data_IF_539388000378
#
_entry.id   IF_539388000378
#
_cell.length_a   1.000
_cell.length_b   1.000
_cell.length_c   1.000
_cell.angle_alpha   90.00
_cell.angle_beta   90.00
_cell.angle_gamma   90.00
#
_symmetry.space_group_name_H-M   'P 1'
#
loop_
_entity.id
_entity.type
_entity.pdbx_description
1 polymer ?
#
# COMPACT_ATOMS: atom_id res chain seq x y z
N UNK A 1 9.77 -2.71 -16.05
CA UNK A 1 8.50 -1.99 -16.46
C UNK A 1 9.25 -0.78 -16.67
N UNK A 2 8.82 0.12 -17.79
CA UNK A 2 9.44 0.76 -18.81
C UNK A 2 8.82 1.90 -18.19
N UNK A 3 8.10 2.12 -17.35
CA UNK A 3 7.74 3.25 -16.95
C UNK A 3 7.53 3.50 -15.31
N UNK A 4 8.34 2.58 -14.52
CA UNK A 4 7.88 2.09 -13.06
C UNK A 4 8.05 3.47 -11.94
N UNK A 5 8.90 4.39 -12.57
CA UNK A 5 8.89 5.53 -11.56
C UNK A 5 7.18 6.63 -12.11
N UNK A 6 6.60 6.69 -13.62
CA UNK A 6 5.56 7.23 -13.31
C UNK A 6 4.92 6.96 -12.45
N UNK A 7 4.43 5.21 -12.76
CA UNK A 7 3.90 4.12 -11.71
C UNK A 7 3.66 4.43 -10.42
N UNK A 8 5.10 4.26 -9.74
CA UNK A 8 4.72 4.73 -8.53
C UNK A 8 4.79 6.23 -7.71
N UNK A 9 4.90 7.13 -8.56
CA UNK A 9 4.38 7.97 -8.40
C UNK A 9 2.95 8.90 -8.35
N UNK A 10 1.96 7.94 -9.12
CA UNK A 10 0.69 7.76 -9.34
C UNK A 10 0.35 6.87 -8.27
N UNK A 11 0.75 6.02 -7.74
CA UNK A 11 0.63 5.51 -6.86
C UNK A 11 0.39 6.06 -5.41
N UNK A 12 1.72 6.49 -4.91
CA UNK A 12 1.82 7.66 -3.56
C UNK A 12 0.53 8.80 -3.84
N UNK A 13 0.22 9.49 -5.22
CA UNK A 13 -0.43 10.54 -5.55
C UNK A 13 -2.31 10.19 -5.16
N UNK A 14 -2.24 8.57 -5.08
CA UNK A 14 -3.64 8.26 -4.97
C UNK A 14 -3.93 7.94 -3.66
N UNK A 15 -3.01 7.28 -2.85
CA UNK A 15 -2.86 7.30 -1.77
C UNK A 15 -3.14 8.88 -1.33
N UNK A 16 -1.97 9.56 -1.13
CA UNK A 16 -2.25 10.84 -0.38
C UNK A 16 -3.52 11.40 -0.93
N UNK A 17 -4.06 11.55 -1.69
CA UNK A 17 -5.31 12.12 -2.37
C UNK A 17 -7.04 11.27 -1.76
N UNK A 18 -6.26 10.42 -1.43
CA UNK A 18 -7.27 8.97 -0.95
C UNK A 18 -7.83 9.37 0.84
N UNK A 19 -6.18 9.60 1.24
CA UNK A 19 -6.63 9.86 2.77
C UNK A 19 -6.95 11.33 3.21
N UNK A 20 -6.48 12.41 2.09
CA UNK A 20 -7.06 13.78 2.26
C UNK A 20 -8.37 13.45 2.14
N UNK A 21 -9.12 13.10 1.26
CA UNK A 21 -10.51 13.49 1.03
C UNK A 21 -11.00 12.61 2.10
N UNK A 22 -10.72 11.72 2.63
CA UNK A 22 -11.48 10.92 3.70
C UNK A 22 -11.09 11.57 5.25
N UNK A 23 -10.00 12.06 5.06
CA UNK A 23 -9.98 13.24 5.99
C UNK A 23 -10.79 14.92 6.45
N UNK A 24 -10.69 15.07 5.64
CA UNK A 24 -11.90 16.10 4.71
C UNK A 24 -13.24 16.04 5.28
N UNK A 25 -13.73 15.36 4.53
CA UNK A 25 -15.18 14.58 4.43
C UNK A 25 -15.37 14.09 5.20
N UNK A 26 -14.76 13.85 6.48
CA UNK A 26 -15.36 12.73 7.86
C UNK A 26 -14.69 13.64 8.99
N UNK A 27 -13.59 14.07 9.00
CA UNK A 27 -13.55 15.06 10.13
C UNK A 27 -13.15 16.05 10.17
N UNK A 28 -13.03 17.19 9.10
CA UNK A 28 -12.81 18.17 8.57
C UNK A 28 -11.49 18.29 8.81
N UNK A 29 -10.59 17.62 8.21
CA UNK A 29 -9.30 18.13 8.47
C UNK A 29 -8.06 17.48 6.79
N UNK A 30 -6.93 18.03 7.01
CA UNK A 30 -5.94 17.16 6.01
C UNK A 30 -4.87 16.49 7.19
N UNK A 31 -5.00 15.24 6.81
CA UNK A 31 -4.02 14.28 7.71
C UNK A 31 -2.87 14.42 6.86
N UNK A 32 -1.98 13.98 8.30
CA UNK A 32 0.05 13.64 7.03
C UNK A 32 -0.02 11.82 6.83
N UNK A 33 0.70 12.08 6.36
CA UNK A 33 0.86 10.32 6.90
C UNK A 33 2.44 9.89 6.39
N UNK A 34 3.08 8.99 6.83
CA UNK A 34 4.48 8.54 6.78
C UNK A 34 4.24 7.21 5.56
N UNK A 35 4.58 7.33 4.25
CA UNK A 35 4.22 6.48 3.37
C UNK A 35 5.60 5.58 2.82
N UNK A 36 5.50 4.33 2.74
CA UNK A 36 6.89 3.61 2.18
C UNK A 36 6.51 2.78 1.14
N UNK A 37 6.68 2.46 -0.26
CA UNK A 37 6.61 2.03 -1.02
C UNK A 37 7.43 0.44 -0.63
N UNK A 38 6.73 -0.79 -0.92
CA UNK A 38 7.45 -2.09 -1.32
C UNK A 38 6.96 -2.56 -2.44
N UNK A 39 7.96 -3.11 -3.39
CA UNK A 39 7.80 -3.41 -4.84
C UNK A 39 7.53 -5.15 -5.05
N UNK A 40 7.63 -5.72 -3.57
CA UNK A 40 7.80 -7.38 -3.61
C UNK A 40 6.46 -7.99 -2.69
N UNK A 41 6.07 -9.00 -3.02
CA UNK A 41 5.24 -9.47 -2.04
C UNK A 41 6.19 -10.94 -1.38
N UNK A 42 5.53 -11.57 -0.50
CA UNK A 42 5.44 -12.50 0.57
C UNK A 42 6.49 -13.29 -0.69
N UNK A 43 6.09 -14.18 -2.00
CA UNK A 43 6.40 -14.64 -2.49
C UNK A 43 7.96 -14.10 -3.33
N UNK A 44 8.50 -13.11 -2.93
CA UNK A 44 9.42 -12.25 -3.86
C UNK A 44 8.66 -11.72 -5.33
N UNK A 45 7.38 -12.15 -5.69
CA UNK A 45 6.62 -11.31 -7.18
C UNK A 45 6.89 -10.18 -6.97
N UNK A 46 7.01 -9.52 -7.93
CA UNK A 46 6.35 -7.94 -8.65
C UNK A 46 5.16 -7.60 -7.90
N UNK A 47 4.72 -7.02 -6.36
CA UNK A 47 3.84 -6.71 -5.97
C UNK A 47 3.55 -5.52 -5.25
N UNK A 48 3.78 -4.44 -6.39
CA UNK A 48 3.74 -2.75 -5.74
C UNK A 48 2.51 -2.62 -4.44
N UNK A 49 2.94 -2.27 -3.45
CA UNK A 49 2.01 -1.47 -2.45
C UNK A 49 2.70 -0.59 -1.45
N UNK A 50 1.71 0.31 -0.94
CA UNK A 50 2.48 1.37 0.05
C UNK A 50 1.80 1.45 1.64
N UNK A 51 2.71 1.02 2.49
CA UNK A 51 2.26 1.03 3.84
C UNK A 51 2.32 2.32 4.28
N UNK A 52 1.25 2.49 5.07
CA UNK A 52 1.27 4.23 5.50
C UNK A 52 0.95 3.85 7.07
N UNK A 53 1.67 5.00 7.53
CA UNK A 53 1.18 5.13 9.10
C UNK A 53 0.98 6.62 9.08
N UNK A 54 -0.81 6.53 9.74
CA UNK A 54 -1.32 7.90 9.72
C UNK A 54 -2.30 8.71 10.87
N UNK A 55 -1.64 9.62 11.06
CA UNK A 55 -2.20 10.09 12.41
C UNK A 55 -3.51 10.23 12.64
N UNK A 56 -4.16 9.75 13.86
CA UNK A 56 -5.41 10.02 14.00
C UNK A 56 -5.40 11.44 14.48
N UNK A 57 -5.04 12.46 13.65
CA UNK A 57 -4.87 13.87 13.73
C UNK A 57 -4.67 15.04 12.78
N UNK A 58 -5.15 15.73 12.83
CA UNK A 58 -4.42 17.09 11.00
C UNK A 58 -4.95 18.21 11.23
N UNK A 59 -4.87 19.07 10.44
CA UNK A 59 -5.46 20.40 10.40
C UNK A 59 -6.50 20.72 9.82
N UNK A 60 -7.15 21.72 10.64
CA UNK A 60 -8.35 21.87 9.62
C UNK A 60 -8.32 23.21 8.78
N UNK A 61 -8.98 23.60 8.20
CA UNK A 61 -8.94 24.45 6.99
C UNK A 61 -8.55 25.98 7.92
N UNK A 62 -8.85 26.43 8.54
CA UNK A 62 -8.83 27.52 9.55
C UNK A 62 -7.36 27.39 10.29
N UNK A 63 -6.64 26.02 10.06
CA UNK A 63 -4.93 26.16 10.53
C UNK A 63 -4.59 25.58 12.16
N UNK A 64 -5.84 25.05 12.62
CA UNK A 64 -5.68 24.76 13.72
C UNK A 64 -5.93 23.08 13.38
N UNK A 65 -4.92 22.64 14.69
CA UNK A 65 -4.79 21.47 14.81
C UNK A 65 -5.73 20.36 15.58
N UNK A 66 -6.19 19.68 15.10
CA UNK A 66 -7.03 18.93 15.64
C UNK A 66 -7.09 17.05 15.77
N UNK A 67 -7.61 16.60 16.87
CA UNK A 67 -7.15 15.19 17.55
C UNK A 67 -8.98 14.91 16.46
N UNK A 68 -8.65 13.86 15.89
CA UNK A 68 -9.73 12.62 15.56
C UNK A 68 -9.85 11.79 16.66
N UNK A 69 -10.97 11.63 17.44
CA UNK A 69 -11.37 11.05 18.09
C UNK A 69 -12.16 9.47 17.62
N UNK A 70 -12.09 8.34 17.87
CA UNK A 70 -11.89 6.98 16.81
C UNK A 70 -11.98 5.90 17.75
N UNK A 71 -12.29 6.04 18.97
CA UNK A 71 -12.54 4.70 20.33
C UNK A 71 -11.93 3.73 19.97
N UNK A 72 -10.45 3.95 19.36
CA UNK A 72 -9.76 2.68 19.27
C UNK A 72 -10.20 1.73 18.08
N UNK A 73 -11.23 2.38 17.20
CA UNK A 73 -11.70 1.88 16.07
C UNK A 73 -10.52 2.38 14.72
N UNK A 74 -11.36 1.67 13.42
CA UNK A 74 -10.11 1.76 12.02
C UNK A 74 -10.45 3.31 12.10
N UNK A 75 -9.72 4.01 11.79
CA UNK A 75 -9.85 5.86 11.41
C UNK A 75 -10.84 6.18 10.22
N UNK A 76 -10.51 4.94 9.15
CA UNK A 76 -11.18 5.28 7.83
C UNK A 76 -12.20 4.13 7.57
N UNK A 77 -13.38 4.06 6.80
CA UNK A 77 -13.91 2.93 6.43
C UNK A 77 -13.09 2.05 5.22
N UNK A 78 -12.81 0.93 5.61
CA UNK A 78 -11.67 0.14 4.06
C UNK A 78 -12.23 -0.31 3.15
N UNK A 79 -13.64 -0.16 3.12
CA UNK A 79 -14.02 -1.07 1.83
C UNK A 79 -14.10 0.30 0.80
N UNK A 80 -14.82 1.79 1.69
CA UNK A 80 -14.54 3.02 0.58
C UNK A 80 -13.32 3.54 0.59
N UNK A 81 -12.41 3.37 0.92
CA UNK A 81 -11.11 3.94 0.75
C UNK A 81 -10.65 2.91 -0.51
N UNK A 82 -11.03 1.74 -0.40
CA UNK A 82 -10.09 0.63 -1.39
C UNK A 82 -11.29 1.19 -2.79
N UNK A 83 -12.01 1.50 -2.59
CA UNK A 83 -13.15 1.80 -3.68
C UNK A 83 -12.27 3.62 -4.74
N UNK A 84 -12.45 4.37 -3.59
CA UNK A 84 -11.67 5.53 -4.27
C UNK A 84 -10.40 5.42 -4.42
N UNK A 85 -9.51 4.94 -3.42
CA UNK A 85 -8.28 4.97 -3.91
C UNK A 85 -7.89 4.29 -5.69
N UNK A 86 -9.14 3.07 -5.98
CA UNK A 86 -8.91 2.53 -6.81
C UNK A 86 -9.28 2.93 -8.35
N UNK A 87 -10.31 4.17 -7.82
CA UNK A 87 -11.23 4.75 -8.92
C UNK A 87 -9.86 5.92 -8.70
N UNK A 88 -9.39 6.44 -7.88
CA UNK A 88 -8.09 7.58 -7.55
C UNK A 88 -6.79 7.41 -9.22
N UNK A 89 -6.08 5.66 -8.37
CA UNK A 89 -5.59 5.40 -9.05
C UNK A 89 -5.13 5.13 -10.50
N UNK A 90 -6.73 4.77 -11.27
CA UNK A 90 -7.02 4.30 -12.31
C UNK A 90 -7.06 5.48 -13.37
N UNK A 91 -8.28 6.30 -12.84
CA UNK A 91 -8.04 7.61 -13.74
C UNK A 91 -6.63 8.15 -13.78
N UNK A 92 -6.13 8.36 -13.11
CA UNK A 92 -4.35 9.25 -12.89
C UNK A 92 -4.15 8.54 -13.86
N UNK A 93 -3.95 6.94 -14.08
CA UNK A 93 -3.31 6.57 -14.80
C UNK A 93 -3.77 6.35 -16.20
N UNK A 94 -5.10 6.34 -16.04
CA UNK A 94 -5.71 6.57 -17.75
C UNK A 94 -5.31 8.27 -18.40
N UNK A 95 -4.98 9.23 -17.55
CA UNK A 95 -4.99 10.35 -18.15
C UNK A 95 -2.99 10.33 -18.43
N UNK A 96 -2.36 9.88 -17.69
CA UNK A 96 -1.35 9.74 -17.92
C UNK A 96 -0.36 8.66 -19.52
N UNK A 97 -1.37 7.78 -19.31
CA UNK A 97 -1.04 6.92 -20.52
C UNK A 97 -1.23 8.04 -21.94
N UNK A 98 -2.74 8.38 -21.68
CA UNK A 98 -3.06 9.46 -22.86
C UNK A 98 -1.92 10.00 -23.13
N UNK A 99 -1.68 10.76 -21.99
CA UNK A 99 -0.33 12.05 -22.75
C UNK A 99 0.64 11.25 -23.40
N UNK A 100 0.87 10.52 -23.62
CA UNK A 100 2.13 9.37 -24.21
C UNK A 100 1.63 8.73 -24.92
N UNK A 101 0.76 8.89 -25.69
CA UNK A 101 -0.49 7.88 -26.89
C UNK A 101 -0.58 6.12 -26.64
N UNK A 102 -0.13 6.08 -25.41
CA UNK A 102 -0.14 4.50 -25.18
C UNK A 102 -1.70 3.86 -24.12
N UNK A 103 -2.63 4.41 -24.28
CA UNK A 103 -3.72 4.39 -23.76
C UNK A 103 -4.43 3.15 -24.02
N UNK A 104 -4.18 2.90 -25.70
CA UNK A 104 -4.94 2.13 -26.40
C UNK A 104 -4.18 0.56 -26.12
N UNK A 105 -2.81 0.37 -25.69
CA UNK A 105 -2.26 -0.47 -25.95
C UNK A 105 -1.85 -1.55 -23.73
N UNK A 106 -2.61 -0.37 -23.33
CA UNK A 106 -3.42 -1.04 -22.00
C UNK A 106 -4.90 -0.95 -21.81
N UNK A 107 -5.28 -0.77 -22.54
CA UNK A 107 -6.81 -1.15 -22.29
C UNK A 107 -7.38 -1.92 -21.69
N UNK A 108 -7.11 -3.26 -21.86
CA UNK A 108 -7.25 -4.49 -21.38
C UNK A 108 -7.22 -4.86 -19.79
N UNK A 109 -5.90 -4.12 -19.94
CA UNK A 109 -5.42 -4.44 -18.48
C UNK A 109 -5.94 -3.57 -17.46
N UNK A 110 -6.50 -2.41 -17.88
CA UNK A 110 -6.83 -1.11 -17.09
C UNK A 110 -8.21 -1.68 -16.82
N UNK A 111 -9.46 -2.41 -17.26
CA UNK A 111 -10.40 -3.16 -17.98
C UNK A 111 -10.64 -3.81 -16.55
N UNK A 112 -8.99 -4.79 -16.93
CA UNK A 112 -9.14 -6.13 -15.50
C UNK A 112 -8.75 -5.46 -14.67
N UNK A 113 -8.16 -4.70 -14.24
CA UNK A 113 -8.10 -3.58 -12.80
C UNK A 113 -9.37 -2.95 -12.46
N UNK A 114 -10.34 -2.28 -13.48
CA UNK A 114 -11.57 -1.85 -12.91
C UNK A 114 -12.49 -3.04 -12.30
N UNK A 115 -12.17 -4.07 -12.86
CA UNK A 115 -13.32 -5.34 -12.31
C UNK A 115 -12.60 -6.05 -11.39
N UNK A 116 -11.50 -6.25 -11.23
CA UNK A 116 -10.29 -6.81 -10.19
C UNK A 116 -11.05 -6.12 -8.67
N UNK A 117 -11.58 -6.50 -7.53
CA UNK A 117 -11.52 -5.69 -6.15
C UNK A 117 -9.99 -5.76 -5.55
N UNK A 118 -9.75 -4.39 -5.04
CA UNK A 118 -8.40 -3.83 -4.70
C UNK A 118 -8.71 -4.15 -3.19
N UNK A 119 -7.55 -4.55 -2.77
CA UNK A 119 -7.31 -4.63 -1.47
C UNK A 119 -6.74 -3.34 -0.57
N UNK A 120 -7.48 -2.34 0.92
CA UNK A 120 -6.86 -1.75 1.32
C UNK A 120 -6.95 -2.35 3.10
N UNK A 121 -5.96 -2.27 3.65
CA UNK A 121 -6.03 -3.41 5.19
C UNK A 121 -5.28 -1.70 5.60
N UNK A 122 -6.38 -1.82 6.59
CA UNK A 122 -6.14 -1.23 8.06
C UNK A 122 -5.92 -2.23 9.02
N UNK A 123 -5.14 -1.26 9.92
CA UNK A 123 -5.02 -2.33 11.37
C UNK A 123 -5.86 -0.65 12.09
N UNK A 124 -5.40 -1.35 13.68
CA UNK A 124 -6.14 -0.65 14.60
C UNK A 124 -4.93 0.34 14.85
N UNK A 125 -5.59 1.42 16.01
CA UNK A 125 -4.40 2.04 16.47
C UNK A 125 -3.37 1.50 16.94
N UNK A 126 -2.02 2.25 16.99
CA UNK A 126 -0.86 1.62 17.94
C UNK A 126 -1.11 2.19 18.85
N UNK A 127 -1.02 1.05 20.05
CA UNK A 127 -1.19 1.70 21.59
C UNK A 127 0.41 2.64 21.73
N UNK A 128 1.26 2.61 21.61
CA UNK A 128 2.41 3.33 22.23
C UNK A 128 3.52 3.96 21.13
N UNK A 129 4.23 4.89 21.20
CA UNK A 129 5.40 5.36 20.35
C UNK A 129 6.32 4.42 19.77
N UNK A 130 6.74 3.59 20.89
CA UNK A 130 7.12 2.57 20.97
C UNK A 130 6.88 1.14 19.53
N UNK A 131 5.29 1.06 19.77
CA UNK A 131 5.12 0.26 18.43
C UNK A 131 5.29 1.10 17.53
N UNK A 132 4.97 2.61 17.27
CA UNK A 132 4.96 2.96 15.88
C UNK A 132 6.58 2.76 16.04
N UNK A 133 7.68 3.03 16.19
CA UNK A 133 9.40 2.95 16.56
C UNK A 133 9.19 1.55 15.66
N UNK A 134 8.72 0.64 16.10
CA UNK A 134 8.93 -1.01 15.72
C UNK A 134 8.51 -1.12 14.67
N UNK A 135 7.29 -0.63 14.22
CA UNK A 135 6.28 -0.61 13.09
C UNK A 135 7.15 0.48 11.87
N UNK A 136 7.72 0.92 12.05
CA UNK A 136 8.69 1.87 11.47
C UNK A 136 10.35 1.34 10.64
N UNK A 137 10.82 0.56 11.89
CA UNK A 137 11.76 -0.21 11.76
C UNK A 137 11.35 -0.93 10.61
N UNK A 138 10.42 -2.15 10.87
CA UNK A 138 10.39 -3.24 9.91
C UNK A 138 9.89 -2.97 8.72
N UNK A 139 9.15 -1.79 8.56
CA UNK A 139 9.30 -1.51 7.37
C UNK A 139 10.25 -0.70 6.28
N UNK A 140 10.72 0.31 6.93
CA UNK A 140 11.83 1.02 6.63
C UNK A 140 13.15 0.55 6.27
N UNK A 141 13.27 -0.56 6.54
CA UNK A 141 14.82 -1.70 6.13
C UNK A 141 14.78 -2.32 4.73
N UNK A 142 13.46 -2.09 4.34
CA UNK A 142 13.23 -2.82 2.93
C UNK A 142 13.78 -4.23 2.57
N UNK A 143 13.46 -4.90 3.56
CA UNK A 143 13.86 -6.64 3.37
C UNK A 143 12.74 -7.04 2.92
N UNK A 144 13.59 -7.38 1.43
CA UNK A 144 12.08 -8.40 0.75
C UNK A 144 12.10 -9.98 1.63
N UNK A 145 13.40 -10.36 2.18
CA UNK A 145 13.66 -11.38 2.78
C UNK A 145 14.16 -11.77 4.18
N UNK A 146 13.90 -11.82 4.96
CA UNK A 146 15.15 -12.16 6.25
C UNK A 146 15.49 -13.41 6.14
N UNK A 147 16.93 -13.74 6.79
CA UNK A 147 17.56 -15.05 7.09
C UNK A 147 16.57 -15.92 7.53
N UNK A 148 15.91 -15.73 8.38
CA UNK A 148 15.21 -16.24 9.01
C UNK A 148 13.56 -17.09 8.29
N UNK A 149 13.55 -16.69 7.36
CA UNK A 149 13.29 -17.55 5.86
C UNK A 149 13.40 -18.24 5.26
N UNK A 150 14.55 -18.28 4.64
CA UNK A 150 15.44 -19.01 4.20
C UNK A 150 15.31 -20.18 4.30
N UNK A 151 15.50 -21.38 4.02
CA UNK A 151 15.71 -22.99 4.70
C UNK A 151 16.64 -23.65 3.99
N UNK A 152 16.78 -23.39 2.65
CA UNK A 152 17.91 -24.39 1.97
C UNK A 152 18.93 -22.80 0.84
N UNK A 153 19.73 -23.03 0.61
CA UNK A 153 20.62 -22.50 -0.52
C UNK A 153 21.62 -23.41 -0.91
N UNK A 154 21.57 -23.71 -2.05
CA UNK A 154 22.37 -24.35 -3.47
C UNK A 154 22.98 -23.79 -4.68
N UNK A 155 24.03 -23.85 -4.93
CA UNK A 155 24.63 -23.26 -6.43
C UNK A 155 23.26 -22.87 -7.24
N UNK A 156 22.24 -23.20 -6.97
CA UNK A 156 21.45 -22.94 -8.13
C UNK A 156 20.13 -23.17 -7.57
N UNK A 157 19.68 -22.94 -6.26
CA UNK A 157 18.67 -22.49 -5.96
C UNK A 157 18.54 -22.26 -4.63
N UNK A 158 17.65 -21.89 -4.34
CA UNK A 158 17.13 -20.51 -2.86
C UNK A 158 15.48 -21.14 -2.65
N UNK A 159 15.88 -22.11 -1.04
CA UNK A 159 14.68 -22.53 -0.80
C UNK A 159 13.99 -21.41 0.07
N UNK A 160 12.82 -21.10 0.26
CA UNK A 160 12.17 -20.14 1.39
C UNK A 160 10.57 -20.46 2.04
N UNK A 161 10.26 -19.20 3.02
CA UNK A 161 9.01 -19.89 3.65
C UNK A 161 8.23 -18.56 3.23
N UNK A 162 6.92 -18.56 2.36
CA UNK A 162 6.54 -17.37 2.59
C UNK A 162 4.92 -17.85 3.25
N UNK A 163 4.49 -17.08 3.70
CA UNK A 163 2.90 -17.08 4.29
C UNK A 163 1.66 -16.57 3.06
N UNK A 164 0.90 -17.71 2.85
CA UNK A 164 -0.35 -17.72 2.13
C UNK A 164 -0.94 -16.52 2.83
N UNK A 165 -1.42 -15.82 2.66
CA UNK A 165 -2.71 -15.04 3.45
C UNK A 165 -3.96 -15.41 2.96
N UNK A 166 -4.67 -15.91 1.69
CA UNK A 166 -5.25 -16.30 1.36
C UNK A 166 -5.56 -17.86 1.61
N UNK A 167 -5.23 -18.08 2.67
CA UNK A 167 -5.28 -19.43 3.02
C UNK A 167 -4.92 -19.32 4.62
N UNK A 168 -5.26 -18.60 5.29
CA UNK A 168 -5.12 -18.00 6.73
C UNK A 168 -3.57 -17.90 7.31
N UNK A 169 -2.76 -17.28 6.70
CA UNK A 169 -1.68 -17.42 6.54
C UNK A 169 -0.42 -19.02 6.61
N UNK A 170 -1.36 -19.63 5.72
CA UNK A 170 -0.47 -21.06 6.09
C UNK A 170 0.62 -20.74 5.49
N UNK A 171 1.99 -21.24 5.93
CA UNK A 171 3.73 -21.22 5.53
C UNK A 171 3.68 -22.41 4.02
N UNK A 172 3.81 -21.94 2.91
CA UNK A 172 4.37 -22.33 1.39
C UNK A 172 5.64 -22.29 1.59
N UNK A 173 6.54 -23.35 1.08
CA UNK A 173 7.93 -23.63 0.60
C UNK A 173 7.80 -22.79 -0.95
N UNK A 174 8.38 -22.01 -0.70
CA UNK A 174 9.13 -21.76 -2.21
C UNK A 174 10.55 -21.78 -2.72
N UNK A 175 10.67 -22.52 -4.10
CA UNK A 175 12.09 -22.66 -4.70
C UNK A 175 12.47 -21.95 -5.56
N UNK A 176 13.18 -20.50 -6.02
CA UNK A 176 13.77 -19.88 -6.98
C UNK A 176 14.99 -20.45 -7.08
N UNK A 177 14.82 -20.92 -8.62
CA UNK A 177 16.24 -21.03 -9.67
C UNK A 177 16.84 -19.78 -10.07
N UNK A 178 18.39 -19.54 -9.68
CA UNK A 178 19.04 -18.48 -10.21
C UNK A 178 19.02 -18.53 -11.86
#
# INVERSE_FOLDING_TARGET
LHNGRMFYNLLFSAVWHTLNSFGYSRYGVGTGAIAVLHTWGQNLSLHPHIHCLVPAAGYSLDGRWKNIGHGGKFLYPVHQMSSAFKAKFLDSLKRALRKQNQLVLFNDQIQRAYSTPWVVHCQPSMASAEHVVRYLGQYTHRVAITNQRIVNITDEKVTFIARDYRQGAAKKYITLGG
#
